data_IF_969520690295
#
_entry.id   IF_969520690295
#
_cell.length_a   1.000
_cell.length_b   1.000
_cell.length_c   1.000
_cell.angle_alpha   90.00
_cell.angle_beta   90.00
_cell.angle_gamma   90.00
#
_symmetry.space_group_name_H-M   'P 1'
#
loop_
_entity.id
_entity.type
_entity.pdbx_description
1 polymer ?
#
# COMPACT_ATOMS: atom_id res chain seq x y z
N UNK A 1 9.16 2.32 6.48
CA UNK A 1 8.93 3.46 5.95
C UNK A 1 7.37 3.94 5.90
N UNK A 2 6.54 3.11 5.66
CA UNK A 2 4.99 3.04 5.34
C UNK A 2 4.52 3.25 6.72
N UNK A 3 4.96 2.10 7.70
CA UNK A 3 4.06 2.10 9.35
C UNK A 3 4.01 3.83 9.75
N UNK A 4 4.97 4.36 9.36
CA UNK A 4 5.45 5.91 10.52
C UNK A 4 4.47 6.39 9.73
N UNK A 5 4.43 6.72 8.00
CA UNK A 5 3.12 7.52 7.22
C UNK A 5 1.92 7.02 7.75
N UNK A 6 1.32 5.79 7.73
CA UNK A 6 0.39 5.49 8.25
C UNK A 6 -0.35 5.63 10.11
N UNK A 7 0.65 5.34 10.49
CA UNK A 7 0.66 6.23 12.12
C UNK A 7 0.45 7.21 12.08
N UNK A 8 1.21 8.56 11.32
CA UNK A 8 1.26 9.91 11.45
C UNK A 8 -0.11 10.56 10.78
N UNK A 9 -0.74 9.93 9.43
CA UNK A 9 -1.25 10.20 8.62
C UNK A 9 -2.63 9.85 8.04
N UNK A 10 -2.42 8.76 8.69
CA UNK A 10 -3.23 7.32 7.85
C UNK A 10 -4.45 7.64 7.65
N UNK A 11 -5.53 8.45 7.94
CA UNK A 11 -6.42 9.06 7.74
C UNK A 11 -6.44 9.44 6.05
N UNK A 12 -5.65 10.33 6.07
CA UNK A 12 -5.35 11.53 5.13
C UNK A 12 -4.94 10.43 3.66
N UNK A 13 -4.07 9.65 3.98
CA UNK A 13 -3.49 8.40 3.16
C UNK A 13 -4.52 7.60 2.86
N UNK A 14 -5.80 6.76 3.78
CA UNK A 14 -6.71 5.92 3.38
C UNK A 14 -7.76 6.60 1.82
N UNK A 15 -8.30 8.04 2.91
CA UNK A 15 -9.07 8.80 1.43
C UNK A 15 -8.09 8.43 0.31
N UNK A 16 -7.11 9.22 0.68
CA UNK A 16 -6.32 9.89 -1.12
C UNK A 16 -5.57 8.41 -1.89
N UNK A 17 -5.17 7.63 -1.54
CA UNK A 17 -4.43 6.32 -1.79
C UNK A 17 -5.39 4.94 -1.60
N UNK A 18 -5.83 4.45 -1.14
CA UNK A 18 -6.12 3.47 -0.74
C UNK A 18 -6.82 2.49 -2.70
N UNK A 19 -7.50 3.72 -3.40
CA UNK A 19 -7.73 3.13 -4.72
C UNK A 19 -6.51 3.10 -5.23
N UNK A 20 -5.41 3.53 -5.39
CA UNK A 20 -4.17 3.45 -6.17
C UNK A 20 -3.55 2.24 -5.61
N UNK A 21 -3.73 1.88 -4.12
CA UNK A 21 -2.95 0.78 -3.54
C UNK A 21 -3.85 -0.59 -4.44
N UNK A 22 -5.12 -0.33 -4.42
CA UNK A 22 -6.21 -1.78 -4.55
C UNK A 22 -5.95 -1.80 -6.42
N UNK A 23 -5.23 -0.62 -6.97
CA UNK A 23 -5.51 -0.95 -8.41
C UNK A 23 -3.73 -1.71 -8.76
N UNK A 24 -2.99 -1.33 -7.92
CA UNK A 24 -1.46 -1.82 -7.60
C UNK A 24 -1.39 -3.03 -7.31
N UNK A 25 -2.16 -3.47 -6.48
CA UNK A 25 -2.44 -4.46 -5.61
C UNK A 25 -3.16 -5.89 -6.81
N UNK A 26 -4.39 -5.26 -7.57
CA UNK A 26 -5.09 -5.92 -8.30
C UNK A 26 -4.65 -6.15 -9.83
N UNK A 27 -4.38 -4.77 -10.05
CA UNK A 27 -3.90 -4.82 -11.95
C UNK A 27 -2.68 -5.05 -12.39
N UNK A 28 -1.70 -4.35 -11.50
CA UNK A 28 0.01 -5.00 -11.54
C UNK A 28 0.59 -6.41 -11.30
N UNK A 29 -0.50 -7.34 -10.14
CA UNK A 29 -0.11 -8.39 -9.72
C UNK A 29 -0.34 -9.21 -11.12
N UNK A 30 -1.13 -9.34 -11.99
CA UNK A 30 -1.60 -10.05 -12.82
C UNK A 30 -0.41 -10.56 -13.91
N UNK A 31 0.29 -9.14 -14.08
CA UNK A 31 1.64 -8.92 -14.74
C UNK A 31 2.40 -9.39 -13.91
N UNK A 32 3.18 -10.67 -14.22
CA UNK A 32 4.32 -11.21 -13.25
C UNK A 32 5.52 -10.45 -12.62
N UNK A 33 5.34 -9.07 -12.79
CA UNK A 33 6.87 -8.00 -12.38
C UNK A 33 6.45 -8.00 -10.70
N UNK A 34 7.65 -8.77 -9.95
CA UNK A 34 8.12 -9.20 -8.88
C UNK A 34 7.58 -8.03 -7.89
N UNK A 35 8.55 -6.69 -8.54
CA UNK A 35 9.43 -5.43 -7.99
C UNK A 35 7.67 -5.11 -7.27
N UNK A 36 6.40 -4.67 -8.42
CA UNK A 36 4.90 -4.29 -8.19
C UNK A 36 4.42 -5.18 -6.47
N UNK A 37 4.62 -6.62 -6.73
CA UNK A 37 4.11 -7.12 -5.64
C UNK A 37 4.79 -7.32 -3.83
N UNK A 38 6.15 -6.82 -4.24
CA UNK A 38 7.12 -6.50 -3.06
C UNK A 38 6.70 -5.11 -2.88
N UNK A 39 6.39 -3.93 -3.39
CA UNK A 39 5.88 -2.90 -2.71
C UNK A 39 4.65 -3.29 -2.49
N UNK A 40 3.39 -3.33 -3.20
CA UNK A 40 2.40 -3.42 -2.39
C UNK A 40 2.67 -4.19 -1.03
N UNK A 41 2.95 -5.48 -0.75
CA UNK A 41 2.96 -5.91 0.22
C UNK A 41 3.30 -5.30 1.31
N UNK A 42 4.69 -3.92 1.41
CA UNK A 42 4.92 -3.59 1.89
C UNK A 42 4.47 -2.33 2.69
N UNK A 43 3.82 -1.89 1.34
CA UNK A 43 2.31 -0.57 1.74
C UNK A 43 1.41 -1.30 2.63
N UNK A 44 1.08 -2.83 2.63
CA UNK A 44 -0.35 -3.11 3.35
C UNK A 44 0.31 -3.73 4.58
N UNK A 45 1.93 -3.78 4.71
CA UNK A 45 2.14 -4.41 5.79
C UNK A 45 2.73 -3.03 6.73
N UNK A 46 2.61 -2.23 6.00
CA UNK A 46 2.49 -0.65 6.75
C UNK A 46 1.52 -0.46 7.05
N UNK A 47 0.60 -0.33 6.46
CA UNK A 47 -1.29 0.21 7.05
C UNK A 47 -1.37 -0.90 8.22
N UNK A 48 -1.41 -1.96 8.22
CA UNK A 48 -1.72 -3.00 9.55
C UNK A 48 -0.66 -2.62 10.47
N UNK A 49 0.95 -2.61 10.40
CA UNK A 49 1.68 -2.34 11.45
C UNK A 49 1.32 -0.63 12.01
N UNK A 50 0.64 0.16 11.46
CA UNK A 50 0.71 1.73 11.66
C UNK A 50 -1.01 2.15 11.81
N UNK A 51 -1.63 1.60 11.26
CA UNK A 51 -3.17 1.70 12.30
C UNK A 51 -3.04 1.97 13.60
#
# INVERSE_FOLDING_TARGET
MYKGLFRNFGLAFVDNFIEQVYILVREQTREKYEGSHRAAAEIVAGMIRGS
#
